data_IF_575154144567
#
_entry.id   IF_575154144567
#
_cell.length_a   1.000
_cell.length_b   1.000
_cell.length_c   1.000
_cell.angle_alpha   90.00
_cell.angle_beta   90.00
_cell.angle_gamma   90.00
#
_symmetry.space_group_name_H-M   'P 1'
#
loop_
_entity.id
_entity.type
_entity.pdbx_description
1 polymer ?
#
# COMPACT_ATOMS: atom_id res chain seq x y z
N UNK A 1 12.61 -16.89 -11.69
CA UNK A 1 12.66 -15.89 -11.27
C UNK A 1 11.84 -14.90 -10.09
N UNK A 2 12.50 -14.17 -9.28
CA UNK A 2 12.00 -13.72 -8.36
C UNK A 2 10.48 -12.65 -8.91
N UNK A 3 9.26 -12.93 -8.71
CA UNK A 3 8.06 -12.42 -9.14
C UNK A 3 8.11 -10.83 -8.44
N UNK A 4 8.44 -9.71 -9.44
CA UNK A 4 8.16 -8.55 -8.97
C UNK A 4 6.74 -8.10 -9.25
N UNK A 5 6.27 -6.72 -9.01
CA UNK A 5 5.42 -6.21 -9.02
C UNK A 5 5.56 -5.01 -9.28
N UNK A 6 4.74 -3.88 -10.33
CA UNK A 6 5.03 -2.93 -10.68
C UNK A 6 3.43 -2.38 -9.34
N UNK A 7 3.86 -0.48 -9.27
CA UNK A 7 2.83 -0.49 -8.21
C UNK A 7 2.39 0.79 -9.05
N UNK A 8 1.41 1.40 -9.38
CA UNK A 8 0.87 2.71 -10.00
C UNK A 8 0.10 3.55 -8.71
N UNK A 9 0.64 4.43 -8.41
CA UNK A 9 0.33 5.81 -7.82
C UNK A 9 -0.79 6.74 -8.15
N UNK A 10 -1.54 7.14 -7.57
CA UNK A 10 -1.86 8.23 -8.19
C UNK A 10 -1.28 9.42 -6.77
N UNK A 11 -0.10 9.91 -7.91
CA UNK A 11 1.02 10.31 -7.07
C UNK A 11 0.98 12.35 -7.43
N UNK A 12 1.06 12.79 -6.86
CA UNK A 12 1.47 14.44 -7.97
C UNK A 12 2.82 14.67 -7.88
N UNK A 13 4.32 13.31 -7.44
CA UNK A 13 5.39 13.62 -7.94
C UNK A 13 5.78 13.41 -9.39
N UNK A 14 7.08 13.83 -9.76
CA UNK A 14 7.15 14.09 -11.21
C UNK A 14 7.94 12.61 -10.75
N UNK A 15 8.11 12.36 -12.45
CA UNK A 15 8.74 11.14 -12.66
C UNK A 15 9.86 10.15 -11.89
N UNK A 16 9.90 9.36 -11.38
CA UNK A 16 11.00 8.74 -10.55
C UNK A 16 10.50 7.26 -9.58
N UNK A 17 10.89 6.40 -9.15
CA UNK A 17 11.19 5.04 -8.75
C UNK A 17 11.16 5.63 -7.21
N UNK A 18 11.31 6.52 -6.47
CA UNK A 18 11.71 6.64 -5.33
C UNK A 18 11.22 7.67 -4.51
N UNK A 19 10.00 7.82 -4.02
CA UNK A 19 9.50 8.77 -3.05
C UNK A 19 8.81 8.25 -1.71
N UNK A 20 8.60 9.03 -0.99
CA UNK A 20 8.43 8.95 0.37
C UNK A 20 7.52 7.39 0.81
N UNK A 21 6.21 7.75 0.25
CA UNK A 21 5.27 7.09 -0.09
C UNK A 21 5.42 5.44 -0.31
N UNK A 22 6.51 5.28 -1.49
CA UNK A 22 6.45 3.73 -1.60
C UNK A 22 7.81 3.45 -1.37
N UNK A 23 8.40 4.17 -0.28
CA UNK A 23 9.82 4.18 0.39
C UNK A 23 9.39 3.25 1.86
N UNK A 24 8.02 3.96 2.40
CA UNK A 24 7.16 3.94 3.51
C UNK A 24 6.51 2.12 3.07
N UNK A 25 6.08 1.91 2.12
CA UNK A 25 5.51 0.46 1.35
C UNK A 25 6.31 -0.47 1.63
N UNK A 26 7.67 -0.30 0.89
CA UNK A 26 8.70 -1.10 0.91
C UNK A 26 9.38 -1.68 2.23
N UNK A 27 9.23 -0.26 3.02
CA UNK A 27 9.86 -0.81 4.34
C UNK A 27 8.71 -1.57 5.27
N UNK A 28 7.20 -1.52 4.52
CA UNK A 28 6.50 -2.53 5.52
C UNK A 28 6.18 -3.63 5.47
N UNK A 29 6.33 -3.53 4.23
CA UNK A 29 6.91 -5.10 3.45
C UNK A 29 8.07 -5.87 3.93
N UNK A 30 9.15 -4.80 4.21
CA UNK A 30 10.12 -6.01 4.31
C UNK A 30 10.06 -5.84 5.87
N UNK A 31 9.55 -5.58 6.78
CA UNK A 31 9.12 -6.00 8.13
C UNK A 31 8.10 -7.27 8.74
N UNK A 32 7.36 -7.27 7.15
CA UNK A 32 6.23 -8.76 7.40
C UNK A 32 7.25 -9.47 6.76
N UNK A 33 7.99 -9.28 5.79
CA UNK A 33 8.10 -10.65 5.34
C UNK A 33 9.26 -11.04 6.07
N UNK A 34 10.00 -10.31 6.90
CA UNK A 34 11.02 -10.89 7.57
C UNK A 34 12.13 -10.94 6.54
N UNK A 35 12.28 -10.63 4.95
CA UNK A 35 13.19 -11.52 4.27
C UNK A 35 14.28 -10.57 3.89
N UNK A 36 15.21 -10.80 3.18
CA UNK A 36 16.14 -9.92 2.67
C UNK A 36 15.54 -8.69 1.93
N UNK A 37 15.93 -7.58 2.43
CA UNK A 37 15.93 -6.08 1.96
C UNK A 37 16.43 -5.63 0.78
N UNK A 38 17.29 -6.11 0.08
CA UNK A 38 17.56 -6.52 -1.26
C UNK A 38 16.81 -6.76 -1.88
N UNK A 39 16.16 -7.86 -1.77
CA UNK A 39 15.21 -8.71 -2.32
C UNK A 39 14.07 -8.11 -2.47
N UNK A 40 13.72 -7.70 -1.42
CA UNK A 40 12.27 -7.14 -1.20
C UNK A 40 12.04 -5.77 -2.49
N UNK A 41 13.66 -4.89 -2.01
CA UNK A 41 14.02 -3.76 -2.66
C UNK A 41 13.91 -3.75 -4.52
N UNK A 42 14.55 -5.03 -4.38
CA UNK A 42 14.05 -5.36 -6.45
C UNK A 42 12.85 -5.71 -6.77
N UNK A 43 11.91 -6.44 -5.74
CA UNK A 43 10.43 -6.90 -6.46
C UNK A 43 9.87 -6.06 -6.19
N UNK A 44 10.09 -4.65 -5.84
CA UNK A 44 9.50 -3.40 -5.51
C UNK A 44 10.15 -2.27 -6.34
N UNK A 45 10.85 -2.72 -7.34
CA UNK A 45 11.74 -1.44 -7.82
C UNK A 45 11.03 -0.64 -8.98
N UNK A 46 9.47 -0.85 -9.23
CA UNK A 46 8.88 -0.45 -10.50
C UNK A 46 7.92 0.18 -9.77
N UNK A 47 7.71 1.23 -9.40
CA UNK A 47 6.61 2.18 -8.75
C UNK A 47 7.03 3.40 -9.96
N UNK A 48 4.95 4.12 -10.27
CA UNK A 48 5.29 4.87 -11.13
C UNK A 48 3.72 5.98 -10.48
N UNK A 49 4.83 6.88 -9.66
CA UNK A 49 3.55 8.39 -9.56
C UNK A 49 2.90 8.87 -11.06
N UNK A 50 2.04 8.40 -10.82
CA UNK A 50 1.12 8.91 -12.23
C UNK A 50 -0.15 9.81 -11.86
N UNK A 51 0.78 11.16 -12.00
CA UNK A 51 -0.63 12.42 -11.74
C UNK A 51 -1.86 12.36 -11.93
N UNK A 52 -2.80 12.24 -10.94
CA UNK A 52 -4.12 12.01 -11.23
C UNK A 52 -4.79 11.03 -11.91
N UNK A 53 -5.58 10.39 -11.59
CA UNK A 53 -6.61 9.33 -11.81
C UNK A 53 -6.65 9.01 -13.17
N UNK A 54 -6.92 10.01 -13.82
CA UNK A 54 -6.80 9.45 -15.00
C UNK A 54 -5.60 8.86 -15.73
N UNK A 55 -4.57 9.25 -15.58
CA UNK A 55 -3.13 8.63 -15.66
C UNK A 55 -3.37 7.62 -15.18
N UNK A 56 -3.99 6.83 -14.06
CA UNK A 56 -3.38 5.94 -13.71
C UNK A 56 -4.56 5.16 -14.51
N UNK A 57 -5.95 5.65 -14.92
CA UNK A 57 -7.17 4.90 -15.60
C UNK A 57 -5.85 4.45 -16.55
N UNK A 58 -5.81 5.27 -17.51
CA UNK A 58 -4.64 5.45 -18.74
C UNK A 58 -3.83 4.33 -18.92
N UNK A 59 -2.95 4.13 -17.68
CA UNK A 59 -2.58 3.33 -17.67
C UNK A 59 -2.80 2.04 -17.31
N UNK A 60 -3.90 1.65 -16.67
CA UNK A 60 -4.59 0.31 -16.34
C UNK A 60 -5.04 -0.23 -17.56
N UNK A 61 -5.64 0.42 -18.58
CA UNK A 61 -6.75 0.25 -19.22
C UNK A 61 -5.75 -0.03 -21.19
N UNK A 62 -4.84 0.83 -21.09
CA UNK A 62 -3.89 0.75 -22.59
C UNK A 62 -2.45 0.45 -22.37
N UNK A 63 -2.25 0.61 -21.27
CA UNK A 63 -0.53 0.80 -21.08
C UNK A 63 0.23 -0.39 -20.04
N UNK A 64 -0.61 -1.53 -19.89
CA UNK A 64 -0.31 -2.33 -19.27
C UNK A 64 0.74 -3.51 -19.80
N UNK A 65 0.57 -3.95 -20.93
CA UNK A 65 1.27 -4.80 -21.27
C UNK A 65 2.44 -4.12 -21.95
N UNK A 66 2.76 -3.07 -21.81
CA UNK A 66 4.21 -1.87 -22.13
C UNK A 66 4.48 -1.88 -20.80
N UNK A 67 3.75 -1.63 -19.79
CA UNK A 67 4.80 -1.46 -18.24
C UNK A 67 4.71 -3.01 -17.50
N UNK A 68 4.50 -3.69 -17.98
CA UNK A 68 4.61 -5.29 -17.61
C UNK A 68 4.82 -6.22 -18.31
N UNK A 69 5.80 -5.76 -19.50
CA UNK A 69 6.34 -6.82 -20.56
C UNK A 69 6.19 -8.08 -20.26
N UNK A 70 6.83 -8.33 -19.06
CA UNK A 70 7.39 -9.51 -18.40
C UNK A 70 6.23 -10.29 -18.16
N UNK A 71 5.03 -10.08 -17.90
CA UNK A 71 3.84 -10.69 -17.46
C UNK A 71 3.52 -10.49 -16.27
N UNK A 72 4.19 -9.61 -15.39
CA UNK A 72 4.20 -9.34 -13.99
C UNK A 72 2.87 -8.95 -13.69
N UNK A 73 2.71 -9.37 -12.81
CA UNK A 73 1.34 -8.63 -11.84
C UNK A 73 1.54 -6.78 -11.70
N UNK A 74 0.30 -6.10 -11.52
CA UNK A 74 -0.01 -4.69 -11.47
C UNK A 74 -0.90 -4.56 -10.57
N UNK A 75 0.00 -3.13 -9.58
CA UNK A 75 -1.46 -2.76 -8.65
C UNK A 75 -1.47 -1.39 -8.46
N UNK A 76 -2.47 -1.20 -8.74
CA UNK A 76 -3.10 0.28 -9.31
C UNK A 76 -3.78 1.09 -7.68
N UNK A 77 -3.09 2.24 -7.23
CA UNK A 77 -3.13 2.55 -5.80
C UNK A 77 -3.74 4.04 -6.08
N UNK A 78 -5.42 4.04 -5.87
CA UNK A 78 -5.46 5.22 -6.51
C UNK A 78 -6.80 5.11 -5.34
N UNK A 79 -7.07 7.24 -4.99
CA UNK A 79 -7.76 7.49 -4.23
C UNK A 79 -8.96 7.20 -4.61
N UNK A 80 -10.19 6.91 -3.55
CA UNK A 80 -11.54 6.15 -3.79
C UNK A 80 -12.20 7.49 -3.97
N UNK A 81 -11.99 8.65 -3.60
CA UNK A 81 -13.43 9.57 -4.23
C UNK A 81 -12.73 10.00 -5.25
N UNK A 82 -11.72 10.78 -5.30
CA UNK A 82 -11.59 10.86 -7.13
C UNK A 82 -11.58 9.90 -7.84
N UNK A 83 -11.24 8.67 -7.93
CA UNK A 83 -11.89 7.60 -8.85
C UNK A 83 -13.57 7.62 -8.94
N UNK A 84 -14.39 7.44 -7.77
CA UNK A 84 -15.53 7.25 -7.84
C UNK A 84 -16.20 8.56 -9.02
N UNK A 85 -15.64 9.74 -8.50
CA UNK A 85 -16.15 11.07 -8.55
C UNK A 85 -15.88 11.17 -10.61
N UNK A 86 -14.88 10.39 -10.83
CA UNK A 86 -13.76 10.42 -12.43
C UNK A 86 -15.10 9.45 -13.26
N UNK A 87 -15.33 8.14 -12.28
CA UNK A 87 -15.95 7.28 -13.46
C UNK A 87 -17.79 7.15 -13.24
N UNK A 88 -17.66 8.44 -12.47
CA UNK A 88 -19.57 8.99 -12.21
C UNK A 88 -20.43 8.29 -11.32
N UNK A 89 -19.92 7.73 -10.19
CA UNK A 89 -20.33 6.65 -9.93
C UNK A 89 -20.72 7.34 -8.37
N UNK A 90 -21.84 7.24 -7.86
CA UNK A 90 -22.28 7.35 -6.86
C UNK A 90 -21.41 7.21 -5.23
N UNK A 91 -21.25 7.90 -4.38
CA UNK A 91 -20.75 7.85 -3.66
C UNK A 91 -21.14 6.57 -2.40
N UNK A 92 -22.24 5.73 -2.99
CA UNK A 92 -22.68 4.68 -2.06
C UNK A 92 -22.44 3.43 -2.77
N UNK A 93 -21.75 3.80 -4.06
CA UNK A 93 -21.53 2.49 -4.42
C UNK A 93 -20.39 1.34 -3.95
N UNK A 94 -20.49 0.07 -4.28
CA UNK A 94 -19.54 -0.34 -3.50
C UNK A 94 -17.50 -0.57 -4.33
N UNK A 95 -17.22 -1.09 -3.08
CA UNK A 95 -15.80 -1.16 -3.71
C UNK A 95 -15.03 -2.19 -5.02
N UNK A 96 -16.18 -3.14 -4.92
CA UNK A 96 -16.06 -4.01 -5.98
C UNK A 96 -16.78 -3.82 -7.08
N UNK A 97 -18.30 -2.91 -7.23
CA UNK A 97 -18.14 -1.89 -8.20
C UNK A 97 -17.55 -1.38 -9.12
N UNK A 98 -16.88 -0.28 -8.29
CA UNK A 98 -15.84 0.73 -9.11
C UNK A 98 -14.62 -0.43 -9.27
N UNK A 99 -14.16 -1.32 -8.48
CA UNK A 99 -13.22 -2.21 -9.35
C UNK A 99 -13.07 -2.74 -10.73
N UNK A 100 -14.88 -3.02 -10.47
CA UNK A 100 -15.24 -4.02 -11.92
C UNK A 100 -15.29 -2.57 -12.67
N UNK A 101 -15.67 -1.85 -12.74
CA UNK A 101 -15.72 -0.34 -14.20
C UNK A 101 -13.95 -0.33 -14.08
N UNK A 102 -13.26 -0.11 -13.66
CA UNK A 102 -11.54 0.03 -13.84
C UNK A 102 -11.65 -1.10 -14.71
N UNK A 103 -11.59 -2.42 -14.04
CA UNK A 103 -11.60 -3.71 -15.05
C UNK A 103 -11.75 -3.76 -16.65
N UNK A 104 -12.94 -3.73 -16.63
CA UNK A 104 -14.05 -3.71 -17.77
C UNK A 104 -13.09 -2.77 -18.67
N UNK A 105 -12.60 -1.73 -18.39
CA UNK A 105 -11.93 -1.41 -19.61
C UNK A 105 -10.13 -1.78 -19.84
N UNK A 106 -9.71 -2.82 -18.90
CA UNK A 106 -8.38 -3.11 -18.96
C UNK A 106 -8.11 -4.38 -20.21
N UNK A 107 -6.83 -4.37 -20.79
CA UNK A 107 -6.60 -5.39 -21.43
C UNK A 107 -6.25 -6.76 -21.03
N UNK A 108 -5.79 -6.80 -19.48
CA UNK A 108 -5.00 -7.70 -18.86
C UNK A 108 -5.81 -7.69 -17.17
N UNK A 109 -6.92 -7.29 -17.20
CA UNK A 109 -8.22 -7.33 -16.12
C UNK A 109 -7.25 -8.52 -14.64
N UNK A 110 -6.56 -9.86 -15.29
CA UNK A 110 -6.59 -10.87 -14.31
C UNK A 110 -5.00 -10.31 -13.84
N UNK A 111 -4.14 -9.52 -14.39
CA UNK A 111 -3.19 -8.98 -13.77
C UNK A 111 -2.96 -7.86 -13.05
N UNK A 112 -4.08 -6.86 -13.10
CA UNK A 112 -4.75 -5.75 -12.52
C UNK A 112 -5.32 -6.12 -11.18
N UNK A 113 -4.40 -5.25 -10.33
CA UNK A 113 -5.25 -5.48 -8.98
C UNK A 113 -5.53 -4.42 -8.26
N UNK A 114 -6.51 -3.90 -7.79
CA UNK A 114 -6.75 -2.52 -7.04
C UNK A 114 -6.69 -2.01 -5.82
N UNK A 115 -6.35 -1.20 -5.56
CA UNK A 115 -6.19 -0.83 -4.09
C UNK A 115 -7.25 0.17 -4.14
N UNK A 116 -8.69 1.04 -3.67
CA UNK A 116 -9.05 1.96 -2.87
C UNK A 116 -8.48 2.35 -2.09
N UNK A 117 -7.57 3.78 -1.97
CA UNK A 117 -7.37 4.72 -0.83
C UNK A 117 -8.63 5.07 -0.55
N UNK A 118 -9.15 4.61 0.45
CA UNK A 118 -10.14 4.85 1.67
C UNK A 118 -9.27 5.93 2.41
N UNK A 119 -9.84 7.25 2.52
CA UNK A 119 -9.05 8.12 3.49
C UNK A 119 -7.30 7.97 3.08
N UNK A 120 -7.40 9.22 1.78
CA UNK A 120 -5.85 9.58 0.74
C UNK A 120 -4.62 9.65 2.09
N UNK A 121 -3.66 9.79 1.04
CA UNK A 121 -2.68 9.97 1.55
C UNK A 121 -2.12 11.40 2.24
N UNK A 122 -3.09 12.05 2.40
CA UNK A 122 -3.17 13.26 3.55
C UNK A 122 -3.57 12.48 4.80
N UNK A 123 -4.62 11.29 4.83
CA UNK A 123 -4.76 10.46 6.15
C UNK A 123 -3.86 9.28 6.58
N UNK A 124 -2.91 9.56 5.76
CA UNK A 124 -1.68 8.33 6.13
C UNK A 124 -0.67 9.32 7.18
N UNK A 125 -0.92 10.75 6.68
CA UNK A 125 -0.04 11.79 7.40
C UNK A 125 -0.93 12.09 8.64
N UNK A 126 -2.19 12.11 8.95
CA UNK A 126 -2.62 12.32 9.74
C UNK A 126 -2.48 11.38 10.93
N UNK A 127 -2.17 10.50 10.42
CA UNK A 127 -2.44 8.78 11.17
C UNK A 127 -1.28 8.50 11.97
N UNK A 128 -0.42 9.39 11.21
CA UNK A 128 1.54 9.55 11.35
C UNK A 128 1.24 10.66 12.49
N UNK A 129 1.11 11.48 12.60
CA UNK A 129 1.08 12.65 13.54
C UNK A 129 0.14 12.08 14.60
N UNK A 130 -1.06 11.37 14.93
CA UNK A 130 -1.65 10.66 15.90
C UNK A 130 -0.49 9.23 16.58
N UNK A 131 0.19 8.91 15.68
CA UNK A 131 0.93 7.62 15.97
C UNK A 131 2.25 8.32 16.98
N UNK A 132 2.58 9.55 16.51
CA UNK A 132 3.80 10.29 16.61
C UNK A 132 3.57 11.71 17.33
N UNK A 133 3.72 11.66 18.54
CA UNK A 133 3.49 12.76 19.38
C UNK A 133 4.86 13.91 19.55
N UNK A 134 6.06 13.13 18.97
CA UNK A 134 7.16 13.84 18.35
C UNK A 134 7.25 15.12 17.09
N UNK A 135 6.09 14.29 16.53
CA UNK A 135 6.10 14.92 14.95
C UNK A 135 5.31 16.75 15.06
N UNK A 136 6.36 17.14 14.17
CA UNK A 136 6.20 18.65 14.74
C UNK A 136 4.66 19.13 13.76
N UNK A 137 3.79 19.72 14.85
CA UNK A 137 2.49 19.94 13.90
C UNK A 137 2.21 20.55 12.55
N UNK A 138 3.71 21.69 12.85
CA UNK A 138 3.61 22.28 11.59
C UNK A 138 3.88 21.88 10.50
N UNK A 139 4.89 20.86 10.44
CA UNK A 139 5.01 20.20 9.00
C UNK A 139 4.23 19.23 8.96
N UNK A 140 3.00 18.52 9.72
CA UNK A 140 1.84 17.91 9.50
C UNK A 140 0.82 18.96 8.54
N UNK A 141 1.19 20.25 9.59
CA UNK A 141 -0.22 21.39 8.30
C UNK A 141 0.71 21.45 6.65
N UNK A 142 1.87 22.01 7.30
CA UNK A 142 2.32 21.92 6.13
C UNK A 142 2.08 21.07 4.88
N UNK A 143 2.29 19.72 4.97
CA UNK A 143 2.15 18.24 4.13
C UNK A 143 0.53 18.01 4.12
N UNK A 144 -0.40 18.11 4.61
CA UNK A 144 -1.54 18.40 4.86
C UNK A 144 -2.11 19.06 3.94
N UNK A 145 -2.42 20.43 4.66
CA UNK A 145 -3.43 21.25 3.90
C UNK A 145 -2.71 22.07 3.24
N UNK A 146 -1.26 22.88 3.60
CA UNK A 146 -0.81 23.60 2.16
C UNK A 146 0.00 22.04 1.04
N UNK A 147 -0.40 21.59 0.98
CA UNK A 147 0.14 20.18 0.31
C UNK A 147 1.62 20.35 -0.29
N UNK A 148 2.09 20.69 0.26
CA UNK A 148 3.88 20.90 0.34
C UNK A 148 4.28 19.29 0.44
N UNK A 149 4.60 18.92 -0.79
CA UNK A 149 5.43 17.57 -1.23
C UNK A 149 6.55 17.21 -0.92
N UNK A 150 7.20 18.39 -0.45
CA UNK A 150 8.53 17.92 0.27
C UNK A 150 8.35 17.47 1.74
N UNK A 151 7.49 18.56 2.66
CA UNK A 151 7.04 17.55 3.88
C UNK A 151 6.40 16.24 3.94
N UNK A 152 5.36 16.01 3.12
CA UNK A 152 4.65 14.79 2.73
C UNK A 152 5.85 14.21 2.65
N UNK A 153 6.72 14.49 1.90
CA UNK A 153 7.88 13.15 1.77
C UNK A 153 8.97 12.55 2.39
N UNK A 154 9.51 13.71 3.29
CA UNK A 154 10.06 13.79 4.52
C UNK A 154 9.66 12.99 5.48
N UNK A 155 8.15 13.47 6.03
CA UNK A 155 7.29 12.36 7.03
C UNK A 155 7.64 10.85 6.47
N UNK A 156 7.16 10.45 5.33
CA UNK A 156 7.03 9.05 4.88
C UNK A 156 8.60 8.52 5.17
N UNK A 157 9.48 9.22 4.84
CA UNK A 157 11.14 8.65 5.01
C UNK A 157 11.18 8.64 6.51
N UNK A 158 10.49 9.30 6.98
CA UNK A 158 11.04 9.63 8.55
C UNK A 158 10.64 8.10 9.11
N UNK A 159 9.28 7.42 8.79
CA UNK A 159 8.11 6.90 8.84
C UNK A 159 8.96 5.16 8.53
N UNK A 160 9.85 5.48 7.45
CA UNK A 160 11.01 4.20 6.40
C UNK A 160 12.03 4.20 7.59
N UNK A 161 12.16 4.87 8.79
CA UNK A 161 13.53 4.89 9.44
C UNK A 161 13.17 3.48 10.23
N UNK A 162 14.45 2.46 10.33
CA UNK A 162 14.09 1.04 11.15
C UNK A 162 13.47 1.15 12.53
N UNK A 163 14.23 2.20 13.23
CA UNK A 163 13.10 2.61 14.75
C UNK A 163 11.93 3.03 14.02
N UNK A 164 11.73 3.79 13.63
CA UNK A 164 10.05 4.22 13.52
C UNK A 164 8.83 3.11 13.71
N UNK A 165 9.33 1.56 13.79
CA UNK A 165 8.91 0.16 13.25
C UNK A 165 7.25 0.08 13.86
N UNK A 166 6.96 0.89 15.62
CA UNK A 166 6.29 0.50 16.18
C UNK A 166 5.21 1.65 15.49
N UNK A 167 6.11 2.96 15.03
CA UNK A 167 4.87 3.71 14.31
C UNK A 167 4.19 3.55 13.10
N UNK A 168 4.88 2.75 12.41
CA UNK A 168 4.56 2.44 10.92
C UNK A 168 3.27 1.04 11.55
N UNK A 169 3.83 0.18 12.96
CA UNK A 169 2.66 -0.73 12.96
C UNK A 169 1.37 0.24 13.47
N UNK A 170 1.14 1.66 14.19
CA UNK A 170 0.46 2.28 15.01
C UNK A 170 -0.53 2.99 13.45
N UNK A 171 0.38 3.28 12.67
CA UNK A 171 0.16 4.15 11.36
C UNK A 171 -1.28 2.74 10.55
N UNK A 172 -0.58 1.38 10.47
CA UNK A 172 -1.16 0.51 9.61
C UNK A 172 -2.75 0.13 10.56
N UNK A 173 -2.64 -0.14 11.66
CA UNK A 173 -3.52 -0.11 12.53
C UNK A 173 -4.62 0.74 12.65
N UNK A 174 -3.97 1.99 12.13
CA UNK A 174 -5.27 3.24 11.64
C UNK A 174 -5.75 3.45 10.44
N UNK A 175 -5.15 2.72 9.56
CA UNK A 175 -5.48 2.86 7.94
C UNK A 175 -5.53 1.16 7.38
N UNK A 176 -7.09 1.20 7.33
CA UNK A 176 -7.30 -0.54 6.92
C UNK A 176 -7.00 -0.59 4.95
N UNK A 177 -7.03 0.77 4.67
CA UNK A 177 -6.83 0.66 3.00
C UNK A 177 -5.29 0.50 2.74
N UNK A 178 -4.62 1.06 3.38
CA UNK A 178 -2.96 0.82 3.54
C UNK A 178 -2.37 -0.50 4.06
N UNK A 179 -3.34 -0.93 4.99
CA UNK A 179 -3.24 -2.18 5.32
C UNK A 179 -3.43 -3.37 3.90
N UNK A 180 -4.91 -2.73 3.05
CA UNK A 180 -4.94 -3.94 2.43
C UNK A 180 -4.13 -3.93 1.01
N UNK A 181 -3.69 -2.81 0.61
CA UNK A 181 -2.11 -2.71 0.07
C UNK A 181 -1.26 -3.66 0.21
N UNK A 182 -0.48 -3.34 1.61
CA UNK A 182 0.64 -4.30 2.30
C UNK A 182 0.00 -5.52 2.18
N UNK A 183 -1.12 -6.02 3.13
CA UNK A 183 -1.37 -7.71 3.03
C UNK A 183 -1.47 -8.06 1.49
N UNK A 184 -2.25 -7.53 0.23
CA UNK A 184 -1.77 -7.75 -0.91
C UNK A 184 -0.72 -8.05 -1.52
N UNK A 185 0.26 -6.99 -1.33
CA UNK A 185 2.16 -7.02 -1.61
C UNK A 185 2.44 -8.50 -0.95
N UNK A 186 2.37 -8.61 0.45
CA UNK A 186 2.66 -9.92 0.86
C UNK A 186 1.93 -10.99 0.10
N UNK A 187 1.17 -10.77 0.31
CA UNK A 187 0.08 -12.50 -0.34
C UNK A 187 1.15 -12.42 -1.66
N UNK A 188 1.12 -11.71 -2.95
CA UNK A 188 1.90 -11.73 -4.46
C UNK A 188 2.84 -12.12 -4.19
N UNK A 189 3.71 -11.72 -2.94
CA UNK A 189 5.57 -11.86 -2.67
C UNK A 189 5.87 -12.84 -2.37
N UNK A 190 5.04 -13.78 -1.36
CA UNK A 190 5.20 -14.66 -0.48
C UNK A 190 5.03 -16.23 -1.06
N UNK A 191 3.87 -15.90 -2.17
CA UNK A 191 3.92 -16.80 -2.95
C UNK A 191 4.85 -17.52 -4.07
N UNK A 192 5.84 -16.17 -4.07
CA UNK A 192 7.29 -16.55 -5.16
C UNK A 192 8.54 -16.64 -3.89
N UNK A 193 8.57 -16.87 -2.70
CA UNK A 193 9.32 -16.70 -1.70
C UNK A 193 9.58 -18.56 -1.12
N UNK A 194 8.67 -18.92 -1.84
CA UNK A 194 8.79 -20.47 -0.90
C UNK A 194 8.96 -20.50 0.66
N UNK A 195 8.32 -19.22 0.72
CA UNK A 195 7.83 -19.82 2.61
C UNK A 195 6.50 -19.54 2.72
N UNK A 196 6.20 -20.96 3.45
CA UNK A 196 4.76 -20.65 4.04
C UNK A 196 4.40 -19.71 4.95
N UNK A 197 2.90 -19.10 4.95
CA UNK A 197 2.58 -17.66 5.44
C UNK A 197 2.23 -18.01 6.57
N UNK A 198 2.78 -16.77 7.71
CA UNK A 198 2.80 -17.22 9.24
C UNK A 198 1.40 -18.04 9.47
N UNK A 199 0.90 -18.53 10.12
CA UNK A 199 0.26 -19.27 10.40
C UNK A 199 -0.54 -18.51 11.45
N UNK A 200 -1.92 -17.93 11.79
CA UNK A 200 -2.65 -17.40 13.08
C UNK A 200 -2.62 -18.43 13.96
N UNK A 201 -1.21 -18.02 15.41
CA UNK A 201 -1.03 -19.20 16.15
C UNK A 201 -2.50 -18.05 17.07
N UNK A 202 -3.59 -19.11 17.17
CA UNK A 202 -4.75 -19.11 18.28
C UNK A 202 -4.06 -20.12 19.24
N UNK A 203 -3.71 -19.05 20.67
CA UNK A 203 -3.95 -19.29 21.98
C UNK A 203 -4.90 -19.26 22.54
N UNK A 204 -5.22 -20.97 22.84
CA UNK A 204 -6.34 -21.51 23.25
C UNK A 204 -5.98 -21.61 24.93
N UNK A 205 -6.38 -21.44 26.23
CA UNK A 205 -6.47 -21.56 27.30
C UNK A 205 -6.04 -22.98 27.93
N UNK A 206 -4.69 -22.93 28.49
CA UNK A 206 -4.84 -24.49 29.71
C UNK A 206 -5.75 -24.91 30.17
N UNK A 207 -6.69 -25.40 29.98
CA UNK A 207 -7.47 -26.50 31.25
C UNK A 207 -6.79 -27.06 31.82
N UNK A 208 -6.95 -25.93 33.59
CA UNK A 208 -6.39 -26.92 34.58
C UNK A 208 -6.91 -28.42 34.89
N UNK A 209 -5.47 -29.10 35.35
CA UNK A 209 -5.36 -30.21 35.52
C UNK A 209 -6.15 -30.51 36.81
N UNK A 210 -7.13 -31.03 36.71
CA UNK A 210 -7.72 -31.81 38.52
C UNK A 210 -6.35 -33.09 38.97
N UNK A 211 -5.97 -32.82 40.04
CA UNK A 211 -5.29 -34.08 40.84
C UNK A 211 -6.57 -35.01 41.30
N UNK A 212 -6.54 -36.24 41.14
CA UNK A 212 -7.72 -37.29 41.48
C UNK A 212 -6.27 -38.34 42.27
N UNK A 213 -6.37 -38.99 43.53
CA UNK A 213 -5.57 -39.80 43.89
C UNK A 213 -4.67 -39.82 44.27
N UNK A 214 -4.06 -39.73 45.40
CA UNK A 214 -4.39 -40.96 46.55
C UNK A 214 -4.74 -40.58 48.47
#
# INVERSE_FOLDING_TARGET
MSASVTILYEEQRAHGNSFGLHTLVKTCVHDALNGDRYRIEKMLADARPLKGVQNVLRACREELDLIAIDGRDVIAVIDNDAIRHHLKLPRTASHARVEQEIRRGSRAPDRLAIVLLVQNTESVLKAAAECDASLDPKRVERAVEHKDMLERDAIFLELSRERARPLRDCVLGRMPSLRTLFDLLVSKLSHTTGKAAPTKNARAPEGKRTRRGK
#
